data_IF_714479440444
#
_entry.id   IF_714479440444
#
_cell.length_a   1.000
_cell.length_b   1.000
_cell.length_c   1.000
_cell.angle_alpha   90.00
_cell.angle_beta   90.00
_cell.angle_gamma   90.00
#
_symmetry.space_group_name_H-M   'P 1'
#
loop_
_entity.id
_entity.type
_entity.pdbx_description
1 polymer ?
#
# COMPACT_ATOMS: atom_id res chain seq x y z
N UNK A 1 -7.31 7.62 22.56
CA UNK A 1 -6.42 7.83 22.49
C UNK A 1 -6.46 8.37 20.93
N UNK A 2 -6.06 9.39 20.61
CA UNK A 2 -6.13 9.89 19.66
C UNK A 2 -5.20 9.05 18.35
N UNK A 3 -5.66 9.44 17.32
CA UNK A 3 -4.99 8.85 15.96
C UNK A 3 -4.32 10.12 15.24
N UNK A 4 -3.74 10.63 16.42
CA UNK A 4 -2.72 11.74 15.37
C UNK A 4 -2.13 11.14 14.08
N UNK A 5 -1.68 10.58 14.27
CA UNK A 5 -0.87 9.78 12.82
C UNK A 5 -1.80 8.83 12.26
N UNK A 6 -2.66 9.17 11.68
CA UNK A 6 -4.09 8.23 11.24
C UNK A 6 -3.55 7.88 9.58
N UNK A 7 -3.01 8.95 9.30
CA UNK A 7 -2.64 8.81 7.30
C UNK A 7 -1.34 8.07 7.22
N UNK A 8 -0.49 7.92 8.98
CA UNK A 8 0.79 7.13 9.16
C UNK A 8 0.21 5.97 8.93
N UNK A 9 -1.00 5.42 9.57
CA UNK A 9 -1.21 4.51 10.05
C UNK A 9 -1.46 3.30 9.43
N UNK A 10 -2.64 4.56 8.23
CA UNK A 10 -3.11 3.69 7.19
C UNK A 10 -1.96 3.44 6.30
N UNK A 11 -0.93 4.11 5.94
CA UNK A 11 0.24 3.77 5.09
C UNK A 11 0.79 2.80 5.24
N UNK A 12 1.01 2.52 6.92
CA UNK A 12 1.68 1.05 7.31
C UNK A 12 0.81 -0.37 7.14
N UNK A 13 -0.25 0.26 7.36
CA UNK A 13 -1.39 -1.21 7.23
C UNK A 13 -1.08 -1.15 6.15
N UNK A 14 -1.60 -0.47 4.70
CA UNK A 14 -1.18 -0.85 3.46
C UNK A 14 0.33 -1.68 3.16
N UNK A 15 1.76 -0.81 3.59
CA UNK A 15 3.04 -1.72 3.06
C UNK A 15 2.72 -2.78 3.74
N UNK A 16 1.80 -3.09 4.98
CA UNK A 16 2.02 -4.64 5.84
C UNK A 16 1.40 -5.76 4.70
N UNK A 17 0.68 -5.04 4.65
CA UNK A 17 -0.18 -6.02 3.49
C UNK A 17 0.48 -6.29 2.15
N UNK A 18 0.77 -5.49 1.66
CA UNK A 18 1.65 -5.93 0.28
C UNK A 18 3.03 -6.71 0.76
N UNK A 19 3.42 -6.54 2.06
CA UNK A 19 4.49 -7.41 2.45
C UNK A 19 4.04 -8.55 2.57
N UNK A 20 2.80 -8.80 2.92
CA UNK A 20 2.25 -9.78 3.30
C UNK A 20 1.94 -11.12 2.39
N UNK A 21 1.72 -10.50 0.81
CA UNK A 21 1.60 -10.51 -0.23
C UNK A 21 0.26 -10.67 -0.81
N UNK A 22 -0.34 -9.58 -0.69
CA UNK A 22 -1.46 -9.07 -1.31
C UNK A 22 -1.36 -7.83 -2.15
N UNK A 23 -1.64 -8.20 -3.31
CA UNK A 23 -0.84 -7.23 -4.19
C UNK A 23 -2.12 -6.51 -4.90
N UNK A 24 -3.38 -6.35 -4.50
CA UNK A 24 -4.27 -5.81 -5.88
C UNK A 24 -4.79 -4.87 -4.53
N UNK A 25 -5.46 -3.82 -5.45
CA UNK A 25 -6.45 -2.82 -4.26
C UNK A 25 -7.42 -3.55 -3.88
N UNK A 26 -8.38 -4.56 -3.91
CA UNK A 26 -9.30 -4.93 -3.85
C UNK A 26 -9.11 -5.63 -2.35
N UNK A 27 -7.75 -6.54 -2.64
CA UNK A 27 -7.47 -7.42 -1.19
C UNK A 27 -6.76 -6.40 -0.20
N UNK A 28 -6.15 -5.30 -0.52
CA UNK A 28 -5.94 -4.83 0.17
C UNK A 28 -6.84 -4.25 1.10
N UNK A 29 -7.36 -3.34 0.66
CA UNK A 29 -8.74 -2.74 1.19
C UNK A 29 -9.14 -3.57 2.02
N UNK A 30 -9.86 -4.67 1.55
CA UNK A 30 -10.30 -5.72 2.59
C UNK A 30 -9.60 -6.17 4.05
N UNK A 31 -8.48 -6.24 3.61
CA UNK A 31 -7.13 -6.67 5.00
C UNK A 31 -6.77 -5.39 5.52
N UNK A 32 -6.88 -4.12 4.56
CA UNK A 32 -6.62 -2.93 5.80
C UNK A 32 -7.89 -2.58 6.74
N UNK A 33 -9.19 -2.48 5.66
CA UNK A 33 -10.12 -2.59 6.47
C UNK A 33 -10.66 -0.62 6.39
N UNK A 34 -9.85 -0.58 4.84
CA UNK A 34 -9.76 0.87 4.13
C UNK A 34 -10.55 0.61 2.92
N UNK A 35 -10.98 1.95 2.30
CA UNK A 35 -11.93 1.90 0.97
C UNK A 35 -10.49 2.26 -0.33
N UNK A 36 -11.31 1.88 -1.33
CA UNK A 36 -10.45 1.13 -2.01
C UNK A 36 -9.89 2.82 -2.65
N UNK A 37 -10.82 3.75 -2.30
CA UNK A 37 -10.43 5.17 -3.09
C UNK A 37 -8.97 5.37 -1.88
N UNK A 38 -9.06 5.07 -0.45
CA UNK A 38 -8.31 5.43 0.50
C UNK A 38 -6.83 4.79 -0.12
N UNK A 39 -6.81 3.67 -0.27
CA UNK A 39 -5.80 2.46 -0.26
C UNK A 39 -5.32 3.01 -1.88
N UNK A 40 -5.79 3.20 -2.85
CA UNK A 40 -5.67 3.77 -4.42
C UNK A 40 -4.46 4.85 -4.11
N UNK A 41 -5.39 5.74 -3.34
CA UNK A 41 -4.75 7.12 -2.81
C UNK A 41 -3.24 7.22 -2.70
N UNK A 42 -3.18 6.47 -1.20
CA UNK A 42 -1.59 5.80 -0.25
C UNK A 42 -0.77 5.22 -1.62
N UNK A 43 -1.55 4.72 -2.26
CA UNK A 43 -0.94 3.72 -3.27
C UNK A 43 -0.39 4.67 -4.37
N UNK A 44 -0.87 5.58 -4.89
CA UNK A 44 -0.44 6.60 -5.35
C UNK A 44 0.97 7.25 -5.40
N UNK A 45 0.99 7.85 -4.15
CA UNK A 45 1.81 8.74 -3.12
C UNK A 45 2.93 7.79 -2.71
N UNK A 46 3.00 6.43 -3.03
CA UNK A 46 3.84 5.35 -2.49
C UNK A 46 4.54 5.23 -3.62
N UNK A 47 4.24 5.08 -5.00
CA UNK A 47 4.70 4.98 -6.20
C UNK A 47 5.82 6.36 -6.12
N UNK A 48 4.41 7.68 -5.96
CA UNK A 48 6.10 8.81 -6.44
C UNK A 48 6.77 8.51 -4.96
N UNK A 49 7.19 7.82 -4.26
CA UNK A 49 7.80 7.76 -3.48
C UNK A 49 9.24 6.41 -3.41
N UNK A 50 8.88 5.92 -4.54
CA UNK A 50 9.36 4.61 -5.28
C UNK A 50 9.50 3.90 -3.82
N UNK A 51 8.79 3.64 -2.71
CA UNK A 51 8.57 2.75 -2.23
C UNK A 51 7.91 1.54 -2.76
N UNK A 52 6.87 1.73 -3.69
CA UNK A 52 5.93 0.24 -4.43
C UNK A 52 6.25 0.71 -5.54
N UNK A 53 6.03 -0.51 -6.54
CA UNK A 53 5.78 -0.54 -7.97
C UNK A 53 4.94 -0.78 -8.36
N UNK A 54 3.95 -0.72 -9.53
CA UNK A 54 2.95 -1.23 -10.08
C UNK A 54 3.54 -1.92 -11.26
N UNK A 55 2.79 -2.89 -11.29
CA UNK A 55 2.84 -4.02 -12.62
C UNK A 55 1.47 -3.84 -13.06
N UNK A 56 1.06 -3.67 -14.44
CA UNK A 56 -0.16 -4.01 -15.50
C UNK A 56 -0.21 -5.43 -15.26
N UNK A 57 -1.14 -6.35 -14.87
CA UNK A 57 -0.94 -7.82 -15.43
C UNK A 57 -2.97 -8.00 -15.36
N UNK A 58 -2.69 -8.18 -16.13
CA UNK A 58 -4.34 -9.00 -16.84
C UNK A 58 -5.32 -7.36 -16.68
N UNK A 59 -6.45 -6.82 -16.14
CA UNK A 59 -6.70 -6.01 -16.01
C UNK A 59 -6.77 -4.95 -14.85
N UNK A 60 -5.77 -5.59 -14.57
CA UNK A 60 -5.21 -4.33 -12.26
C UNK A 60 -3.76 -4.37 -12.96
N UNK A 61 -3.75 -3.35 -11.71
CA UNK A 61 -2.38 -3.19 -11.38
C UNK A 61 -1.84 -4.61 -10.49
N UNK A 62 -0.94 -4.85 -9.78
CA UNK A 62 -0.31 -5.29 -9.26
C UNK A 62 0.83 -4.65 -8.64
N UNK A 63 0.67 -4.21 -7.22
CA UNK A 63 1.60 -3.68 -5.88
C UNK A 63 2.42 -4.06 -5.46
N UNK A 64 3.71 -4.25 -5.67
CA UNK A 64 4.76 -4.73 -4.87
C UNK A 64 5.69 -3.86 -4.21
N UNK A 65 6.24 -4.11 -3.16
CA UNK A 65 7.42 -3.03 -2.39
C UNK A 65 8.85 -3.18 -3.32
N UNK A 66 9.34 -2.25 -3.56
CA UNK A 66 10.33 -1.78 -3.85
C UNK A 66 11.38 -2.18 -3.41
N UNK A 67 12.80 -2.72 -3.51
CA UNK A 67 13.89 -2.93 -2.63
C UNK A 67 14.11 -1.54 -1.47
N UNK A 68 14.24 -0.31 -2.40
CA UNK A 68 14.11 0.75 -1.41
C UNK A 68 12.77 1.23 -0.49
N UNK A 69 11.73 0.53 -0.50
CA UNK A 69 10.83 0.39 -0.01
C UNK A 69 11.07 -0.20 1.29
N UNK A 70 10.93 -1.73 0.82
CA UNK A 70 11.74 -2.66 1.99
C UNK A 70 12.91 -1.88 2.98
N UNK A 71 13.57 -0.91 2.64
CA UNK A 71 14.62 -0.49 3.59
C UNK A 71 14.03 0.30 4.45
N UNK A 72 13.19 0.85 3.76
CA UNK A 72 12.17 2.22 4.70
C UNK A 72 11.40 1.06 5.57
N UNK A 73 11.10 0.40 5.27
CA UNK A 73 10.22 -0.32 6.56
C UNK A 73 11.27 -0.67 7.98
N UNK A 74 12.63 -1.02 7.97
CA UNK A 74 13.40 -0.65 8.84
C UNK A 74 13.75 0.33 9.95
#
# INVERSE_FOLDING_TARGET
MRNVNRGLASRSKIIETIEKGETRIVEISEKTGLTESCVSHHLRLLLKQRVVSAAAVGRGNRWTLTKYGQEKLV
#
